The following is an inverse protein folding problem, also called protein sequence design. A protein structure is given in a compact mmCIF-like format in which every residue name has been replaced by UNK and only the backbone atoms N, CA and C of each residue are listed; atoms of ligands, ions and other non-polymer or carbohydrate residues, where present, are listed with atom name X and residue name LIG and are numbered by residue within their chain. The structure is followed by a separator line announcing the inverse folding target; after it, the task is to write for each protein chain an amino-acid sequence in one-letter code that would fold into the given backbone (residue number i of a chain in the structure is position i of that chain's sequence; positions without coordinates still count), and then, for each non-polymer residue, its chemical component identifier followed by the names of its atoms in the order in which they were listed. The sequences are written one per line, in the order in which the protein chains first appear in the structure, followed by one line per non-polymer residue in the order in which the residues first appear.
data_IF_624075506942
#
_entry.id   IF_624075506942
#
_cell.length_a   1.000
_cell.length_b   1.000
_cell.length_c   1.000
_cell.angle_alpha   90.00
_cell.angle_beta   90.00
_cell.angle_gamma   90.00
#
_symmetry.space_group_name_H-M   'P 1'
#
loop_
_entity.id
_entity.type
_entity.pdbx_description
1 polymer ?
#
# COMPACT_ATOMS: atom_id res chain seq x y z
N UNK A 1 6.27 13.83 -1.50
CA UNK A 1 6.23 12.74 -2.05
C UNK A 1 5.87 11.81 -1.28
N UNK A 2 6.19 11.41 0.04
CA UNK A 2 5.99 10.80 0.91
C UNK A 2 4.61 10.94 1.44
N UNK A 3 4.06 12.52 1.55
CA UNK A 3 3.01 12.57 2.02
C UNK A 3 1.55 12.67 0.87
N UNK A 4 2.20 12.10 -0.35
CA UNK A 4 1.08 12.08 -1.25
C UNK A 4 0.82 10.59 -1.41
N UNK A 5 1.66 9.47 -1.23
CA UNK A 5 1.43 8.28 -0.57
C UNK A 5 0.93 7.82 0.53
N UNK A 6 1.10 8.54 1.59
CA UNK A 6 0.63 8.59 2.57
C UNK A 6 -1.48 8.69 2.55
N UNK A 7 -1.37 9.83 1.54
CA UNK A 7 -2.92 10.85 1.75
C UNK A 7 -3.72 9.38 0.55
N UNK A 8 -2.80 8.75 -0.22
CA UNK A 8 -3.35 7.86 -1.27
C UNK A 8 -3.84 6.48 -0.67
N UNK A 9 -3.04 6.05 0.64
CA UNK A 9 -3.20 4.94 0.99
C UNK A 9 -4.43 5.17 2.08
N UNK A 10 -4.77 5.95 2.86
CA UNK A 10 -5.27 6.46 3.74
C UNK A 10 -6.81 6.60 3.04
N UNK A 11 -6.55 6.61 1.31
CA UNK A 11 -7.98 6.82 0.67
C UNK A 11 -8.33 5.55 0.18
N UNK A 12 -7.27 4.69 0.19
CA UNK A 12 -7.90 3.28 -0.06
C UNK A 12 -8.16 2.65 0.80
N UNK A 13 -7.49 3.32 2.24
CA UNK A 13 -8.03 2.37 3.36
C UNK A 13 -9.94 2.44 4.07
N UNK A 14 -10.18 4.29 3.53
CA UNK A 14 -11.15 4.69 3.96
C UNK A 14 -12.41 3.77 2.72
N UNK A 15 -11.88 3.43 1.53
CA UNK A 15 -12.69 3.25 0.59
C UNK A 15 -13.05 1.75 1.02
N UNK A 16 -12.14 0.98 1.36
CA UNK A 16 -12.25 -0.32 1.65
C UNK A 16 -12.79 -1.19 2.69
N UNK A 17 -13.17 -2.53 1.74
CA UNK A 17 -14.44 -3.39 2.89
C UNK A 17 -13.47 -4.40 3.61
N UNK A 18 -12.23 -4.58 2.74
CA UNK A 18 -11.10 -5.57 3.10
C UNK A 18 -9.87 -5.13 3.23
N UNK A 19 -8.74 -5.47 3.33
CA UNK A 19 -7.09 -5.11 3.43
C UNK A 19 -6.69 -5.99 3.98
N UNK A 20 -5.67 -6.96 3.21
CA UNK A 20 -4.65 -7.89 3.50
C UNK A 20 -3.81 -7.84 2.62
N UNK A 21 -2.62 -8.33 3.17
CA UNK A 21 -1.13 -8.59 2.34
C UNK A 21 -1.01 -9.79 1.75
N UNK A 22 -0.81 -9.80 0.97
CA UNK A 22 0.16 -11.38 0.02
C UNK A 22 1.05 -11.34 -1.13
N UNK A 23 1.95 -11.85 -0.69
CA UNK A 23 3.38 -11.84 -1.16
C UNK A 23 3.88 -10.56 -1.23
N UNK A 24 4.01 -9.89 -0.28
CA UNK A 24 4.70 -8.65 -0.19
C UNK A 24 3.82 -7.40 -0.91
N UNK A 25 2.77 -7.52 -0.83
CA UNK A 25 1.76 -6.71 -1.48
C UNK A 25 0.38 -6.40 -0.49
N UNK A 26 -0.10 -4.93 -1.00
CA UNK A 26 -1.18 -4.73 0.10
C UNK A 26 -2.14 -4.55 -0.93
N UNK A 27 -3.62 -5.43 -0.49
CA UNK A 27 -4.69 -5.44 -1.12
C UNK A 27 -5.74 -4.92 -0.60
N UNK A 28 -6.54 -3.94 -1.23
CA UNK A 28 -7.87 -2.92 -0.95
C UNK A 28 -8.76 -3.31 -1.58
N UNK A 29 -9.81 -4.47 -0.86
CA UNK A 29 -11.14 -4.74 -1.18
C UNK A 29 -12.02 -3.55 -1.73
N UNK A 30 -12.32 -2.41 -2.64
CA UNK A 30 -13.04 -1.25 -2.53
C UNK A 30 -14.33 -1.69 -2.34
N UNK A 31 -15.42 -0.84 -2.09
CA UNK A 31 -16.40 -1.21 -1.80
C UNK A 31 -17.43 -1.10 -2.81
N UNK A 32 -16.71 -0.27 -4.22
CA UNK A 32 -17.35 -0.64 -5.23
C UNK A 32 -16.87 -2.16 -5.96
N UNK A 33 -16.52 -3.21 -5.23
CA UNK A 33 -16.09 -4.37 -5.81
C UNK A 33 -14.31 -4.30 -6.43
N UNK A 34 -13.71 -2.61 -6.66
CA UNK A 34 -12.43 -3.07 -7.42
C UNK A 34 -11.18 -3.27 -6.46
N UNK A 35 -10.55 -4.21 -6.98
CA UNK A 35 -9.22 -4.32 -6.51
C UNK A 35 -8.00 -3.82 -6.65
N UNK A 36 -7.68 -2.73 -5.71
CA UNK A 36 -6.71 -2.08 -5.63
C UNK A 36 -5.23 -2.71 -4.90
N UNK A 37 -4.15 -2.87 -5.95
CA UNK A 37 -3.08 -3.32 -5.35
C UNK A 37 -2.02 -2.65 -5.04
N UNK A 38 -1.26 -2.18 -4.25
CA UNK A 38 0.10 -1.60 -3.53
C UNK A 38 1.36 -2.62 -3.53
N UNK A 39 2.11 -2.48 -4.57
CA UNK A 39 3.13 -3.06 -4.62
C UNK A 39 4.49 -2.79 -5.04
N UNK A 40 5.75 -3.52 -4.84
CA UNK A 40 7.02 -2.97 -5.25
C UNK A 40 7.77 -3.20 -6.74
N UNK A 41 7.83 -2.65 -7.57
CA UNK A 41 8.40 -3.55 -8.88
C UNK A 41 9.12 -1.63 -9.28
N UNK A 42 10.51 -3.16 -9.98
CA UNK A 42 11.67 -1.60 -10.42
C UNK A 42 12.22 -0.65 -9.70
N UNK A 43 12.22 -0.69 -8.34
CA UNK A 43 12.75 0.75 -7.48
C UNK A 43 11.25 1.80 -6.95
N UNK A 44 10.21 1.26 -7.51
CA UNK A 44 8.82 2.10 -7.30
C UNK A 44 8.34 1.29 -6.66
N UNK A 45 7.24 2.08 -6.13
CA UNK A 45 6.35 1.81 -5.28
C UNK A 45 5.06 2.37 -6.68
N UNK A 46 4.24 1.26 -7.07
CA UNK A 46 3.03 1.03 -7.79
C UNK A 46 1.93 1.23 -6.92
N UNK A 47 0.49 1.30 -7.53
CA UNK A 47 -0.68 1.31 -7.07
C UNK A 47 -0.98 0.65 -8.91
N UNK A 48 -1.93 -0.25 -8.58
CA UNK A 48 -2.76 -0.84 -9.91
C UNK A 48 -4.13 -0.64 -9.20
N UNK A 49 -5.41 -0.82 -10.04
CA UNK A 49 -6.23 -0.96 -10.18
C UNK A 49 -7.34 -2.09 -10.83
N UNK A 50 -7.84 -2.93 -10.71
CA UNK A 50 -8.11 -4.39 -11.22
C UNK A 50 -6.89 -4.86 -12.05
N UNK A 51 -5.43 -4.92 -11.78
CA UNK A 51 -5.05 -5.31 -12.32
C UNK A 51 -4.14 -3.92 -13.87
N UNK A 52 -5.36 -3.14 -13.70
CA UNK A 52 -4.92 -1.97 -14.76
C UNK A 52 -3.64 -1.15 -14.68
N UNK A 53 -3.38 -0.44 -15.40
CA UNK A 53 -2.79 0.75 -15.30
C UNK A 53 -1.59 0.78 -14.50
N UNK A 54 -1.33 2.04 -13.84
CA UNK A 54 -0.09 1.95 -12.43
C UNK A 54 -0.29 3.52 -12.57
N UNK A 55 0.50 3.87 -11.57
CA UNK A 55 0.41 5.28 -10.67
C UNK A 55 1.33 4.73 -10.08
N UNK A 56 2.40 5.62 -10.26
CA UNK A 56 3.51 5.55 -9.57
C UNK A 56 3.68 6.39 -8.22
N UNK A 57 3.40 5.93 -7.04
CA UNK A 57 3.56 6.55 -5.73
C UNK A 57 4.88 7.13 -5.13
N UNK A 58 6.01 6.35 -5.80
CA UNK A 58 7.01 6.70 -5.00
C UNK A 58 8.33 5.98 -5.77
N UNK A 59 9.22 6.57 -5.58
CA UNK A 59 10.53 6.23 -6.65
C UNK A 59 11.63 5.90 -5.88
N UNK A 60 12.58 5.17 -6.16
CA UNK A 60 14.10 5.64 -5.35
C UNK A 60 14.06 4.61 -4.53
N UNK A 61 13.42 2.89 -4.78
CA UNK A 61 12.93 2.92 -3.44
C UNK A 61 14.42 1.53 -3.37
N UNK A 62 14.62 0.88 -2.34
CA UNK A 62 15.92 -0.04 -2.07
C UNK A 62 14.93 -1.32 -1.97
N UNK A 63 13.63 -0.70 -0.30
CA UNK A 63 13.21 -2.09 -0.09
C UNK A 63 11.80 -1.59 0.56
N UNK A 64 10.83 -2.53 0.44
CA UNK A 64 9.43 -2.66 0.72
C UNK A 64 8.91 -3.70 1.03
N UNK A 65 8.40 -3.27 2.24
CA UNK A 65 7.85 -4.50 3.37
C UNK A 65 6.58 -4.56 4.00
N UNK A 66 5.64 -5.14 3.31
CA UNK A 66 4.09 -5.41 4.04
C UNK A 66 4.00 -6.33 4.84
N UNK A 67 3.69 -6.01 6.02
CA UNK A 67 3.30 -7.27 7.61
C UNK A 67 2.29 -6.84 7.53
N UNK A 68 1.05 -8.12 7.67
CA UNK A 68 -0.43 -7.88 8.30
C UNK A 68 -0.21 -8.97 9.39
N UNK A 69 -0.62 -7.80 10.49
CA UNK A 69 -1.20 -8.74 11.79
C UNK A 69 -2.88 -8.69 11.95
N UNK A 70 -2.83 -9.12 13.34
CA UNK A 70 -4.29 -9.03 13.39
C UNK A 70 -5.00 -8.10 13.07
N UNK A 71 -5.01 -6.72 13.39
CA UNK A 71 -5.61 -5.56 13.11
C UNK A 71 -5.22 -4.90 12.21
N UNK A 72 -3.69 -4.71 12.10
CA UNK A 72 -3.08 -3.94 11.67
C UNK A 72 -2.26 -4.42 10.04
N UNK A 73 -1.70 -3.49 9.47
CA UNK A 73 -0.91 -3.49 8.38
C UNK A 73 0.18 -2.49 8.85
N UNK A 74 1.56 -2.93 8.57
CA UNK A 74 2.50 -2.29 8.47
C UNK A 74 3.56 -2.04 7.50
N UNK A 75 3.49 -0.91 6.76
CA UNK A 75 4.71 -0.75 5.23
C UNK A 75 5.40 -0.33 5.82
N UNK A 76 6.62 -1.12 6.03
CA UNK A 76 8.27 -0.34 6.01
C UNK A 76 9.02 0.07 4.73
N UNK A 77 9.47 1.16 4.51
CA UNK A 77 10.17 1.07 3.14
C UNK A 77 11.37 1.80 3.27
N UNK A 78 12.50 1.61 2.88
CA UNK A 78 13.93 2.00 2.92
C UNK A 78 13.98 2.33 1.21
N UNK A 79 14.54 3.61 0.92
CA UNK A 79 14.96 4.69 0.07
C UNK A 79 16.43 4.10 -0.32
N UNK A 80 16.78 4.48 -1.85
CA UNK A 80 18.32 4.43 -2.07
C UNK A 80 18.92 5.70 -1.20
N UNK A 81 18.49 6.36 -0.66
CA UNK A 81 19.29 7.55 -0.20
C UNK A 81 19.53 7.20 1.27
N UNK A 82 19.11 6.04 1.54
CA UNK A 82 19.05 5.44 2.92
C UNK A 82 17.87 5.98 3.99
N UNK A 83 16.94 6.82 3.63
CA UNK A 83 15.43 7.05 4.02
C UNK A 83 15.08 6.22 4.86
N UNK A 84 14.27 5.79 5.76
CA UNK A 84 13.44 5.07 5.79
C UNK A 84 12.40 5.72 6.74
N UNK A 85 10.85 4.96 6.28
CA UNK A 85 9.72 5.90 6.72
C UNK A 85 8.72 4.63 7.01
N UNK A 86 8.21 4.97 7.99
CA UNK A 86 6.99 3.55 7.86
C UNK A 86 5.50 4.12 7.82
N UNK A 87 4.54 3.44 7.26
CA UNK A 87 2.80 3.89 7.08
C UNK A 87 2.16 2.65 7.83
N UNK A 88 1.76 2.89 8.83
CA UNK A 88 0.81 1.86 9.71
C UNK A 88 -0.80 2.21 9.23
N UNK A 89 -1.67 1.39 9.33
CA UNK A 89 -3.34 1.40 9.31
C UNK A 89 -4.00 0.25 9.66
N UNK A 90 -4.83 0.21 10.23
CA UNK A 90 -5.59 -0.74 10.85
C UNK A 90 -6.54 -1.54 9.90
N UNK A 91 -6.85 -2.37 10.11
CA UNK A 91 -7.56 -3.32 9.09
C UNK A 91 -9.56 -2.87 9.27
N UNK A 92 -9.86 -2.25 8.14
CA UNK A 92 -11.29 -2.14 8.57
C UNK A 92 -11.96 -3.40 9.12
N UNK A 93 -12.17 -3.22 10.76
CA UNK A 93 -12.90 -4.67 11.45
C UNK A 93 -14.68 -4.11 10.88
N UNK A 94 -15.02 -5.21 10.38
CA UNK A 94 -16.34 -5.12 9.72
C UNK A 94 -17.32 -4.13 10.49
N UNK A 95 -18.11 -3.40 9.46
CA UNK A 95 -19.29 -2.48 10.02
C UNK A 95 -20.58 -2.98 9.56
#
# INVERSE_FOLDING_TARGET
MVSHFHHVLELEVQWSQKIYVHLNQVYFLQNTGDEVIVSFHNNKIRRQVNGKGHEELLRNINQFTAVEYSDEIVISILTNSGEQFEKVFLKTMEK
#
